data_IF_879250105274
#
_entry.id   IF_879250105274
#
_cell.length_a   1.000
_cell.length_b   1.000
_cell.length_c   1.000
_cell.angle_alpha   90.00
_cell.angle_beta   90.00
_cell.angle_gamma   90.00
#
_symmetry.space_group_name_H-M   'P 1'
#
loop_
_entity.id
_entity.type
_entity.pdbx_description
1 polymer ?
#
# COMPACT_ATOMS: atom_id res chain seq x y z
N UNK A 1 -14.38 17.40 -8.25
CA UNK A 1 -13.57 18.33 -7.33
C UNK A 1 -13.37 17.27 -6.14
N UNK A 2 -11.69 17.61 -5.62
CA UNK A 2 -11.21 17.12 -4.11
C UNK A 2 -12.03 18.29 -3.20
N UNK A 3 -12.68 18.09 -1.73
CA UNK A 3 -12.96 18.82 -0.92
C UNK A 3 -11.69 20.17 -0.27
N UNK A 4 -12.19 21.19 0.16
CA UNK A 4 -11.92 22.19 -0.02
C UNK A 4 -10.29 21.92 0.88
N UNK A 5 -9.43 22.62 0.37
CA UNK A 5 -7.73 22.86 1.04
C UNK A 5 -7.25 21.81 0.93
N UNK A 6 -7.65 20.07 0.25
CA UNK A 6 -7.05 19.36 -0.13
C UNK A 6 -6.32 19.37 -1.73
N UNK A 7 -5.33 18.56 -1.76
CA UNK A 7 -4.27 18.88 -3.41
C UNK A 7 -3.36 17.51 -3.21
N UNK A 8 -3.69 17.52 -4.57
CA UNK A 8 -2.54 16.14 -5.72
C UNK A 8 -1.22 16.71 -5.63
N UNK A 9 -0.11 16.09 -5.53
CA UNK A 9 1.24 16.45 -5.48
C UNK A 9 1.74 15.61 -6.45
N UNK A 10 2.26 15.30 -8.10
CA UNK A 10 2.51 14.44 -8.88
C UNK A 10 3.89 14.59 -8.49
N UNK A 11 4.32 12.98 -8.91
CA UNK A 11 5.63 12.44 -9.00
C UNK A 11 6.25 11.95 -10.52
N UNK A 12 6.20 12.99 -11.26
CA UNK A 12 6.71 12.58 -12.67
C UNK A 12 7.85 12.72 -12.93
N UNK A 13 8.39 11.70 -14.27
CA UNK A 13 9.95 12.28 -14.71
C UNK A 13 10.89 11.42 -13.84
N UNK A 14 12.06 12.43 -13.60
CA UNK A 14 12.81 11.43 -12.12
C UNK A 14 12.05 11.48 -11.19
N UNK A 15 11.36 12.36 -10.74
CA UNK A 15 10.35 11.95 -9.59
C UNK A 15 9.64 10.72 -9.26
N UNK A 16 8.67 10.51 -10.45
CA UNK A 16 8.51 8.81 -10.92
C UNK A 16 9.47 7.73 -10.98
N UNK A 17 10.55 7.58 -11.12
CA UNK A 17 11.83 6.77 -11.16
C UNK A 17 12.23 7.10 -9.57
N UNK A 18 12.14 8.22 -8.63
CA UNK A 18 12.46 8.06 -7.53
C UNK A 18 11.21 7.26 -6.92
N UNK A 19 10.56 8.03 -6.46
CA UNK A 19 9.33 7.00 -5.93
C UNK A 19 9.24 5.78 -6.20
N UNK A 20 9.74 4.51 -7.48
CA UNK A 20 9.30 3.99 -7.41
C UNK A 20 10.59 2.84 -6.55
N UNK A 21 11.81 3.78 -6.57
CA UNK A 21 12.84 3.75 -5.56
C UNK A 21 12.46 3.20 -4.40
N UNK A 22 11.49 4.17 -3.36
CA UNK A 22 10.98 4.93 -2.48
C UNK A 22 10.41 3.29 -2.23
N UNK A 23 9.34 3.03 -3.30
CA UNK A 23 8.18 1.75 -3.28
C UNK A 23 9.41 0.64 -2.47
N UNK A 24 10.37 0.25 -3.62
CA UNK A 24 11.59 -0.82 -3.87
C UNK A 24 11.65 -1.05 -2.48
N UNK A 25 11.99 0.24 -1.64
CA UNK A 25 12.94 0.08 -0.61
C UNK A 25 12.01 0.11 1.22
N UNK A 26 11.03 0.35 0.85
CA UNK A 26 10.05 0.53 1.78
C UNK A 26 9.55 -0.80 1.59
N UNK A 27 9.31 -1.60 0.25
CA UNK A 27 8.67 -3.46 0.14
C UNK A 27 9.55 -4.12 1.16
N UNK A 28 10.99 -3.94 1.17
CA UNK A 28 12.33 -4.69 1.90
C UNK A 28 11.82 -4.36 3.36
N UNK A 29 11.32 -3.41 3.98
CA UNK A 29 10.81 -3.22 5.45
C UNK A 29 9.75 -4.21 5.50
N UNK A 30 8.41 -3.80 4.93
CA UNK A 30 7.64 -4.80 5.22
C UNK A 30 7.84 -6.52 5.11
N UNK A 31 8.49 -7.03 4.50
CA UNK A 31 8.89 -8.21 4.21
C UNK A 31 9.60 -8.72 4.70
N UNK A 32 10.33 -8.08 5.87
CA UNK A 32 11.47 -8.54 6.45
C UNK A 32 10.92 -8.09 8.42
N UNK A 33 9.71 -8.31 8.21
CA UNK A 33 9.25 -7.63 9.33
C UNK A 33 8.08 -9.35 9.99
N UNK A 34 7.97 -9.90 10.75
CA UNK A 34 7.23 -10.93 11.33
C UNK A 34 5.86 -10.25 11.37
N UNK A 35 5.51 -9.13 11.99
CA UNK A 35 4.39 -8.70 12.00
C UNK A 35 3.89 -8.22 11.22
N UNK A 36 4.54 -7.41 9.80
CA UNK A 36 3.56 -7.85 8.51
C UNK A 36 3.58 -9.00 7.94
N UNK A 37 4.57 -10.25 7.98
CA UNK A 37 4.16 -11.18 7.49
C UNK A 37 2.88 -11.64 8.22
N UNK A 38 2.33 -11.72 8.95
CA UNK A 38 1.11 -11.93 10.05
C UNK A 38 0.21 -11.42 9.05
N UNK A 39 0.22 -10.32 8.90
CA UNK A 39 -0.98 -9.38 8.67
C UNK A 39 -1.29 -9.97 6.48
N UNK A 40 -0.13 -9.78 6.20
CA UNK A 40 0.07 -10.39 5.13
C UNK A 40 -0.75 -11.77 4.56
N UNK A 41 -0.03 -12.82 5.60
CA UNK A 41 -0.86 -14.16 5.96
C UNK A 41 -2.64 -14.16 6.08
N UNK A 42 -3.01 -13.69 6.63
CA UNK A 42 -4.55 -13.40 7.30
C UNK A 42 -5.19 -12.33 5.94
N UNK A 43 -4.85 -11.93 5.52
CA UNK A 43 -5.31 -10.55 4.31
C UNK A 43 -5.48 -11.55 2.72
N UNK A 44 -4.10 -12.56 2.21
CA UNK A 44 -4.33 -13.10 1.05
C UNK A 44 -4.97 -14.74 1.05
N UNK A 45 -6.23 -14.52 0.56
CA UNK A 45 -6.93 -15.55 -0.02
C UNK A 45 -6.08 -16.18 -1.17
N UNK A 46 -6.07 -17.63 -1.30
CA UNK A 46 -5.07 -18.33 -1.91
C UNK A 46 -6.04 -19.29 -2.89
N UNK A 47 -5.34 -19.09 -4.23
CA UNK A 47 -6.70 -19.82 -5.53
C UNK A 47 -7.95 -18.83 -5.63
N UNK A 48 -8.27 -17.89 -5.58
CA UNK A 48 -9.41 -17.29 -5.18
C UNK A 48 -9.24 -16.30 -6.95
N UNK A 49 -10.01 -16.30 -7.60
CA UNK A 49 -10.13 -14.88 -8.38
C UNK A 49 -10.93 -13.88 -7.65
N UNK A 50 -11.95 -14.65 -7.12
CA UNK A 50 -12.73 -13.24 -5.71
C UNK A 50 -12.68 -13.40 -4.38
N UNK A 51 -12.81 -12.18 -3.54
CA UNK A 51 -12.53 -12.96 -2.14
C UNK A 51 -13.71 -11.44 -1.88
N UNK A 52 -15.08 -12.12 -0.99
CA UNK A 52 -15.52 -10.94 -0.50
C UNK A 52 -14.75 -9.97 0.65
N UNK A 53 -14.22 -10.45 1.54
CA UNK A 53 -13.43 -9.84 2.64
C UNK A 53 -11.74 -9.43 2.56
N UNK A 54 -11.11 -10.47 1.77
CA UNK A 54 -9.52 -10.56 1.36
C UNK A 54 -9.23 -10.05 0.24
N UNK A 55 -7.49 -10.15 -0.07
CA UNK A 55 -7.30 -9.92 -1.54
C UNK A 55 -7.31 -11.07 -2.10
N UNK A 56 -7.70 -11.56 -3.13
CA UNK A 56 -7.33 -13.13 -3.85
C UNK A 56 -6.05 -12.78 -4.59
N UNK A 57 -5.27 -13.90 -4.12
CA UNK A 57 -4.00 -14.02 -4.98
C UNK A 57 -3.66 -13.60 -6.56
N UNK A 58 -4.49 -13.91 -7.44
CA UNK A 58 -4.76 -13.61 -8.58
C UNK A 58 -4.56 -11.92 -9.11
N UNK A 59 -5.28 -11.23 -7.88
CA UNK A 59 -5.06 -9.73 -7.96
C UNK A 59 -3.91 -9.04 -7.66
N UNK A 60 -2.88 -9.77 -7.08
CA UNK A 60 -1.48 -9.29 -6.47
C UNK A 60 -0.30 -9.14 -7.34
N UNK A 61 -1.02 -9.28 -8.91
CA UNK A 61 0.11 -8.74 -9.62
C UNK A 61 1.24 -10.04 -10.28
N UNK A 62 1.43 -10.80 -9.69
CA UNK A 62 2.53 -11.97 -9.46
C UNK A 62 2.43 -12.64 -10.65
N UNK A 63 2.94 -13.72 -11.62
CA UNK A 63 2.81 -14.84 -12.31
C UNK A 63 2.38 -15.74 -11.49
N UNK A 64 2.30 -16.99 -12.41
CA UNK A 64 1.16 -17.83 -11.38
C UNK A 64 2.41 -18.90 -10.85
N UNK A 65 3.77 -19.35 -10.81
CA UNK A 65 4.42 -19.65 -10.49
C UNK A 65 5.12 -19.37 -9.12
N UNK A 66 5.11 -17.96 -9.11
CA UNK A 66 5.42 -16.57 -7.90
C UNK A 66 4.56 -17.04 -6.94
N UNK A 67 3.77 -17.04 -7.30
CA UNK A 67 1.84 -16.96 -6.72
C UNK A 67 1.98 -18.51 -6.07
N UNK A 68 2.03 -19.73 -6.66
CA UNK A 68 2.33 -20.80 -5.65
C UNK A 68 3.63 -20.89 -4.78
N UNK A 69 4.44 -20.48 -5.10
CA UNK A 69 5.84 -20.14 -4.44
C UNK A 69 5.35 -19.46 -3.49
N UNK A 70 4.92 -18.19 -3.64
CA UNK A 70 4.42 -17.43 -2.48
C UNK A 70 3.37 -17.97 -1.45
N UNK A 71 2.44 -18.82 -2.06
CA UNK A 71 1.25 -19.54 -0.98
C UNK A 71 2.58 -20.66 -0.24
N UNK A 72 3.38 -21.17 -0.06
CA UNK A 72 3.76 -21.67 0.56
C UNK A 72 5.12 -21.58 1.19
N UNK A 73 5.74 -20.64 0.61
CA UNK A 73 6.73 -19.39 1.72
C UNK A 73 5.49 -19.12 2.81
N UNK A 74 4.29 -18.37 2.79
CA UNK A 74 3.71 -17.52 3.61
C UNK A 74 2.92 -18.21 4.80
N UNK A 75 3.22 -19.61 4.16
CA UNK A 75 2.38 -20.71 5.68
C UNK A 75 3.20 -20.34 6.68
N UNK A 76 4.95 -20.29 6.86
CA UNK A 76 5.15 -20.33 8.21
C UNK A 76 6.41 -19.41 7.97
N UNK A 77 6.53 -18.24 9.18
CA UNK A 77 7.42 -17.33 8.93
C UNK A 77 8.54 -17.72 8.86
N UNK A 78 9.20 -19.12 9.10
CA UNK A 78 10.74 -19.43 9.01
C UNK A 78 11.03 -20.09 7.92
N UNK A 79 9.90 -20.15 6.61
CA UNK A 79 10.27 -20.16 4.89
C UNK A 79 10.27 -18.68 4.68
N UNK A 80 9.78 -17.46 5.25
CA UNK A 80 10.17 -16.10 4.92
C UNK A 80 11.58 -15.84 5.23
N UNK A 81 11.78 -16.56 6.63
CA UNK A 81 12.91 -15.41 7.16
C UNK A 81 14.44 -16.21 5.92
N UNK A 82 14.13 -17.74 6.27
CA UNK A 82 14.84 -18.44 5.35
C UNK A 82 15.12 -17.76 3.82
N UNK A 83 14.25 -17.52 2.99
CA UNK A 83 13.68 -17.25 1.79
C UNK A 83 15.12 -15.65 1.86
N UNK A 84 14.46 -14.94 3.05
CA UNK A 84 14.78 -13.89 2.77
C UNK A 84 16.28 -13.53 3.25
N UNK A 85 16.81 -14.16 3.86
CA UNK A 85 18.23 -14.16 4.10
C UNK A 85 18.85 -14.86 3.27
N UNK A 86 18.59 -15.80 2.75
CA UNK A 86 19.31 -17.21 1.69
C UNK A 86 19.08 -17.19 0.33
N UNK A 87 17.81 -16.74 0.14
CA UNK A 87 17.73 -16.78 -1.34
C UNK A 87 17.02 -15.63 -2.40
N UNK A 88 17.42 -14.62 -1.45
CA UNK A 88 16.91 -13.33 -1.69
C UNK A 88 15.22 -12.81 -2.26
N UNK A 89 14.75 -13.55 -1.17
CA UNK A 89 13.71 -13.63 -1.26
C UNK A 89 12.62 -12.28 -0.91
N UNK A 90 13.20 -11.71 -0.53
CA UNK A 90 12.53 -9.70 -0.59
C UNK A 90 12.70 -9.42 -2.44
N UNK A 91 13.61 -9.88 -2.92
CA UNK A 91 14.19 -9.34 -4.62
C UNK A 91 12.68 -9.15 -5.61
N UNK A 92 12.47 -10.34 -5.41
CA UNK A 92 11.34 -10.78 -6.59
C UNK A 92 10.73 -10.61 -6.75
N UNK A 93 9.18 -10.40 -5.19
CA UNK A 93 8.16 -9.80 -5.20
C UNK A 93 8.44 -7.87 -5.70
N UNK A 94 9.55 -7.46 -4.52
CA UNK A 94 9.93 -5.94 -4.79
C UNK A 94 9.94 -5.70 -6.37
N UNK A 95 10.14 -6.54 -7.20
CA UNK A 95 10.75 -6.09 -8.53
C UNK A 95 9.58 -6.35 -9.29
N UNK A 96 8.27 -7.07 -9.06
CA UNK A 96 7.05 -7.81 -9.82
C UNK A 96 5.74 -6.70 -9.49
N UNK A 97 6.09 -6.23 -7.97
CA UNK A 97 5.05 -5.50 -7.69
C UNK A 97 5.13 -4.33 -7.22
N UNK A 98 6.44 -3.89 -6.65
CA UNK A 98 6.13 -2.08 -6.41
C UNK A 98 7.42 -1.69 -7.83
N UNK A 99 8.55 -1.89 -8.16
CA UNK A 99 9.50 -1.37 -8.92
C UNK A 99 8.90 -1.34 -10.34
N UNK A 100 8.65 -2.36 -11.34
CA UNK A 100 8.43 -2.66 -12.31
C UNK A 100 7.30 -1.64 -12.81
N UNK A 101 5.85 -2.28 -11.96
CA UNK A 101 4.99 -1.28 -11.74
C UNK A 101 4.93 0.11 -11.68
N UNK A 102 5.85 0.88 -10.50
CA UNK A 102 6.12 2.16 -10.33
C UNK A 102 7.06 2.84 -11.47
N UNK A 103 7.64 2.21 -12.17
CA UNK A 103 8.29 2.53 -13.54
C UNK A 103 7.19 3.11 -14.68
N UNK A 104 6.48 1.27 -14.59
CA UNK A 104 5.21 1.47 -15.55
C UNK A 104 4.08 2.46 -15.87
N UNK A 105 4.42 2.58 -14.62
CA UNK A 105 2.93 3.59 -14.19
C UNK A 105 3.23 5.38 -14.85
N UNK A 106 1.95 5.91 -15.16
CA UNK A 106 2.19 7.24 -15.65
C UNK A 106 2.44 8.38 -14.59
N UNK A 107 2.35 8.15 -13.09
CA UNK A 107 2.85 9.09 -12.37
C UNK A 107 2.67 7.95 -10.82
N UNK A 108 3.53 8.45 -10.21
CA UNK A 108 2.55 8.48 -8.64
C UNK A 108 2.01 10.07 -8.25
N UNK A 109 1.01 9.90 -7.12
CA UNK A 109 0.24 10.98 -6.56
C UNK A 109 0.72 10.74 -5.08
N UNK A 110 0.59 11.99 -4.44
CA UNK A 110 0.44 12.28 -2.95
C UNK A 110 -0.66 12.90 -2.81
N UNK A 111 -1.86 12.72 -2.22
CA UNK A 111 -2.95 13.49 -1.53
C UNK A 111 -2.97 13.93 -0.36
N UNK A 112 -2.67 15.71 -0.53
CA UNK A 112 -2.31 16.51 0.71
C UNK A 112 -3.70 16.70 1.54
N UNK A 113 -4.07 16.77 2.80
CA UNK A 113 -5.00 17.75 3.76
C UNK A 113 -4.27 19.22 3.75
N UNK A 114 -5.35 19.97 3.64
CA UNK A 114 -5.02 21.43 4.21
C UNK A 114 -3.76 21.69 5.73
N UNK A 115 -3.97 20.55 6.51
CA UNK A 115 -3.09 20.34 7.94
C UNK A 115 -3.06 19.07 7.92
N UNK A 116 -1.40 18.56 8.86
CA UNK A 116 -1.56 17.74 9.67
C UNK A 116 -2.94 17.01 10.26
N UNK A 117 -2.89 15.70 9.75
CA UNK A 117 -4.24 15.02 10.12
C UNK A 117 -3.94 14.55 11.59
N UNK A 118 -4.72 14.60 12.72
CA UNK A 118 -4.32 14.67 14.17
C UNK A 118 -5.59 13.94 14.81
N UNK A 119 -6.71 13.68 14.37
CA UNK A 119 -8.53 13.95 14.89
C UNK A 119 -9.04 12.59 14.10
N UNK A 120 -9.87 11.84 14.37
CA UNK A 120 -10.70 11.11 13.65
C UNK A 120 -11.13 11.92 12.46
N UNK A 121 -11.90 13.17 12.33
CA UNK A 121 -12.34 13.75 11.29
C UNK A 121 -11.51 14.28 10.37
N UNK A 122 -10.08 14.06 10.98
CA UNK A 122 -9.17 15.06 9.75
C UNK A 122 -8.80 13.97 8.96
N UNK A 123 -8.83 12.63 9.40
CA UNK A 123 -8.95 11.12 8.78
C UNK A 123 -10.23 10.67 7.84
N UNK A 124 -11.20 10.98 8.17
CA UNK A 124 -12.89 10.83 7.59
C UNK A 124 -12.50 11.74 6.21
N UNK A 125 -12.61 13.07 6.33
CA UNK A 125 -12.04 13.80 5.05
C UNK A 125 -10.76 13.67 4.31
N UNK A 126 -9.73 13.08 5.22
CA UNK A 126 -9.29 12.54 4.20
C UNK A 126 -9.74 11.46 3.11
N UNK A 127 -10.47 10.48 3.98
CA UNK A 127 -11.02 9.49 2.63
C UNK A 127 -11.54 9.88 1.99
N UNK A 128 -12.78 10.91 2.24
CA UNK A 128 -13.86 11.23 1.46
C UNK A 128 -12.44 11.54 -0.13
N UNK A 129 -11.55 12.59 0.24
CA UNK A 129 -10.90 13.32 -0.79
C UNK A 129 -10.46 12.23 -1.69
N UNK A 130 -9.82 11.01 -0.96
CA UNK A 130 -9.32 9.87 -1.43
C UNK A 130 -9.72 8.82 -2.14
N UNK A 131 -11.44 9.12 -1.88
CA UNK A 131 -12.10 8.28 -3.10
C UNK A 131 -12.90 9.36 -3.87
N UNK A 132 -12.82 10.39 -3.26
CA UNK A 132 -13.82 11.66 -5.05
C UNK A 132 -12.25 11.58 -5.80
N UNK A 133 -10.96 11.39 -5.38
CA UNK A 133 -9.92 11.20 -6.05
C UNK A 133 -10.09 9.62 -7.27
N UNK A 134 -10.14 8.98 -6.56
CA UNK A 134 -10.22 7.32 -7.24
C UNK A 134 -11.46 7.31 -8.07
N UNK A 135 -12.86 7.90 -7.89
CA UNK A 135 -13.39 7.33 -8.37
C UNK A 135 -12.97 8.67 -9.58
N UNK A 136 -12.69 9.69 -10.13
CA UNK A 136 -12.31 10.57 -10.51
C UNK A 136 -11.73 9.98 -11.63
N UNK A 137 -10.36 9.34 -11.82
CA UNK A 137 -9.61 8.32 -12.35
C UNK A 137 -10.56 7.41 -13.46
N UNK A 138 -10.67 6.72 -11.88
CA UNK A 138 -11.82 5.57 -12.47
C UNK A 138 -12.80 6.01 -13.75
N UNK A 139 -13.67 7.02 -13.30
CA UNK A 139 -14.48 7.24 -14.44
C UNK A 139 -13.73 8.17 -15.87
N UNK A 140 -11.94 8.71 -15.28
CA UNK A 140 -11.83 8.85 -16.84
C UNK A 140 -10.82 7.39 -17.92
N UNK A 141 -11.09 6.45 -16.89
CA UNK A 141 -10.27 5.30 -17.35
C UNK A 141 -9.53 4.89 -16.90
N UNK A 142 -8.86 5.39 -16.18
CA UNK A 142 -7.44 5.53 -15.45
C UNK A 142 -6.93 4.32 -14.17
N UNK A 143 -6.52 3.23 -14.07
CA UNK A 143 -6.06 2.41 -13.22
C UNK A 143 -5.15 3.42 -11.67
N UNK A 144 -5.75 2.85 -10.73
CA UNK A 144 -5.22 3.66 -9.76
C UNK A 144 -4.47 2.60 -8.80
N UNK A 145 -3.42 2.11 -7.77
CA UNK A 145 -2.90 1.28 -7.13
C UNK A 145 -2.47 2.17 -5.58
N UNK A 146 -3.09 2.24 -4.81
CA UNK A 146 -2.39 2.78 -2.89
C UNK A 146 -0.88 2.09 -3.18
N UNK A 147 0.03 2.94 -2.48
CA UNK A 147 1.06 2.72 -1.88
C UNK A 147 1.63 3.44 -0.82
N UNK A 148 0.69 3.05 0.21
CA UNK A 148 0.33 3.57 1.59
C UNK A 148 1.76 3.22 2.68
N UNK A 149 2.47 2.23 2.16
CA UNK A 149 3.17 1.35 2.93
C UNK A 149 4.42 2.86 3.70
N UNK A 150 4.61 3.97 2.87
CA UNK A 150 5.58 5.06 3.17
C UNK A 150 4.74 5.61 4.35
N UNK A 151 3.97 6.39 4.08
CA UNK A 151 3.07 7.08 4.91
C UNK A 151 2.50 6.55 6.55
N UNK A 152 2.34 5.12 6.19
CA UNK A 152 1.85 4.39 7.45
C UNK A 152 3.52 4.11 8.30
N UNK A 153 4.59 3.90 8.08
CA UNK A 153 5.81 3.64 9.10
C UNK A 153 6.32 5.31 8.88
N UNK A 154 5.89 6.21 8.15
CA UNK A 154 6.24 7.69 8.39
C UNK A 154 5.59 7.95 9.48
N UNK A 155 4.17 7.70 9.89
CA UNK A 155 3.61 7.78 10.77
C UNK A 155 3.81 7.46 11.99
N UNK A 156 4.40 5.80 12.30
CA UNK A 156 4.70 5.20 13.30
C UNK A 156 6.10 6.07 13.81
N UNK A 157 6.88 6.30 12.75
CA UNK A 157 8.40 7.12 13.16
C UNK A 157 7.79 8.15 14.02
N UNK A 158 7.26 9.03 13.52
CA UNK A 158 6.62 10.76 13.79
C UNK A 158 5.78 10.57 15.38
N UNK A 159 5.48 9.19 15.25
CA UNK A 159 3.96 9.02 16.77
C UNK A 159 5.49 8.29 17.69
N UNK A 160 6.50 8.24 17.50
CA UNK A 160 7.47 7.72 18.65
C UNK A 160 6.88 5.61 18.49
N UNK A 161 6.51 5.04 17.90
CA UNK A 161 5.44 4.04 17.89
C UNK A 161 6.74 2.84 17.22
N UNK A 162 6.37 1.87 18.82
CA UNK A 162 7.20 0.70 18.03
C UNK A 162 6.45 -0.20 17.61
N UNK A 163 6.52 -0.45 16.12
CA UNK A 163 5.88 -1.26 15.11
C UNK A 163 6.73 -2.80 14.96
N UNK A 164 7.72 -2.91 15.48
CA UNK A 164 8.29 -4.30 14.98
C UNK A 164 9.39 -4.75 16.44
N UNK A 165 9.49 -5.98 16.63
CA UNK A 165 10.21 -6.14 17.18
C UNK A 165 11.75 -6.91 16.86
N UNK A 166 11.70 -6.88 15.90
CA UNK A 166 13.15 -7.06 14.87
C UNK A 166 14.41 -5.79 15.13
N UNK A 167 15.24 -5.82 14.81
CA UNK A 167 16.62 -4.74 15.14
C UNK A 167 16.45 -4.13 14.07
N UNK A 168 16.79 -2.82 14.36
CA UNK A 168 16.84 -1.83 13.18
C UNK A 168 15.55 -1.57 12.10
N UNK A 169 14.59 -1.98 12.54
CA UNK A 169 13.27 -1.53 11.65
C UNK A 169 12.91 -0.11 11.88
N UNK A 170 13.39 0.52 13.30
CA UNK A 170 12.58 1.82 13.55
C UNK A 170 13.89 2.93 12.66
N UNK A 171 15.09 2.34 12.57
CA UNK A 171 16.06 2.99 11.95
C UNK A 171 15.82 3.41 10.63
N UNK A 172 15.67 2.04 10.01
CA UNK A 172 15.31 2.15 8.56
C UNK A 172 13.95 2.75 8.14
N UNK A 173 12.61 2.81 9.10
CA UNK A 173 11.94 3.69 8.62
C UNK A 173 12.14 5.01 8.79
N UNK A 174 12.82 5.62 9.97
CA UNK A 174 13.32 6.43 9.83
C UNK A 174 14.30 7.29 8.54
N UNK A 175 14.78 6.44 8.15
CA UNK A 175 15.92 6.75 7.13
C UNK A 175 14.51 6.87 5.49
N UNK A 176 13.52 5.94 5.51
CA UNK A 176 12.94 5.70 4.80
C UNK A 176 11.85 6.97 4.62
N UNK A 177 11.32 7.37 5.93
CA UNK A 177 10.37 8.77 6.28
C UNK A 177 11.62 9.85 5.46
N UNK A 178 12.71 9.80 5.70
CA UNK A 178 13.46 11.03 5.47
C UNK A 178 13.64 11.30 4.07
N UNK A 179 13.80 10.21 3.50
CA UNK A 179 13.56 9.84 1.95
C UNK A 179 12.01 10.07 1.13
N UNK A 180 11.28 10.06 2.18
CA UNK A 180 10.30 10.51 0.92
C UNK A 180 9.49 11.63 1.40
N UNK A 181 10.25 12.76 2.40
CA UNK A 181 10.04 13.75 2.60
C UNK A 181 11.11 14.63 1.50
N UNK A 182 12.46 14.34 1.56
CA UNK A 182 13.34 14.57 0.51
C UNK A 182 12.94 14.31 -1.10
N UNK A 183 11.76 13.25 -1.10
CA UNK A 183 11.18 13.36 -2.52
C UNK A 183 10.22 14.33 -3.11
N UNK A 184 9.16 14.61 -1.71
CA UNK A 184 7.97 14.88 -1.77
C UNK A 184 7.93 16.74 -1.63
N UNK A 185 9.23 17.21 -0.67
CA UNK A 185 9.36 18.44 0.37
C UNK A 185 8.53 17.94 1.64
N UNK A 186 9.05 18.58 2.52
CA UNK A 186 8.66 18.55 4.16
C UNK A 186 7.28 18.70 4.35
N UNK A 187 6.74 20.01 3.57
CA UNK A 187 5.65 20.62 3.98
C UNK A 187 4.73 19.46 3.19
N UNK A 188 4.48 18.93 1.89
CA UNK A 188 3.75 17.88 1.35
C UNK A 188 3.71 16.68 2.20
N UNK A 189 5.27 16.38 2.78
CA UNK A 189 5.32 14.59 3.66
C UNK A 189 4.17 15.32 4.95
N UNK A 190 4.53 16.25 5.24
CA UNK A 190 3.83 16.34 6.62
C UNK A 190 2.20 16.31 6.42
N UNK A 191 1.71 17.07 5.21
CA UNK A 191 -0.11 16.85 5.55
C UNK A 191 0.17 15.60 4.67
N UNK A 192 0.61 14.68 3.83
CA UNK A 192 0.56 13.66 3.25
C UNK A 192 -0.91 12.50 3.46
N UNK A 193 -1.91 12.13 3.32
CA UNK A 193 -2.51 11.47 3.49
C UNK A 193 -3.23 10.26 2.86
N UNK A 194 -2.82 10.08 1.52
CA UNK A 194 -2.71 9.10 0.86
C UNK A 194 -1.65 9.03 -0.14
N UNK A 195 -1.36 7.70 -0.42
CA UNK A 195 0.14 7.96 -1.59
C UNK A 195 0.00 6.23 -2.86
N UNK A 196 0.14 6.86 -3.99
CA UNK A 196 -0.20 5.68 -4.97
C UNK A 196 0.20 5.90 -6.06
N UNK A 197 -0.13 4.79 -7.52
CA UNK A 197 0.27 5.10 -8.67
C UNK A 197 -0.89 4.67 -9.61
N UNK A 198 -0.68 5.94 -10.48
CA UNK A 198 -1.87 6.23 -11.64
C UNK A 198 -1.28 6.19 -13.06
N UNK A 199 -2.62 5.29 -14.12
CA UNK A 199 -2.13 5.24 -15.21
C UNK A 199 -3.03 4.84 -16.40
N UNK A 200 -3.05 4.61 -17.10
CA UNK A 200 -3.40 3.72 -18.27
C UNK A 200 -2.94 2.32 -18.39
N UNK A 201 -4.10 1.36 -18.52
CA UNK A 201 -3.83 -0.36 -18.06
C UNK A 201 -5.32 -0.72 -18.16
N UNK A 202 -5.01 -2.22 -18.79
CA UNK A 202 -6.34 -3.25 -18.92
C UNK A 202 -6.87 -3.41 -17.61
N UNK A 203 -8.18 -3.28 -17.61
CA UNK A 203 -9.14 -3.36 -15.74
C UNK A 203 -8.43 -4.63 -15.37
N UNK A 204 -9.06 -4.68 -13.70
CA UNK A 204 -8.32 -6.08 -13.23
C UNK A 204 -9.58 -6.89 -13.30
N UNK A 205 -9.10 -8.62 -13.56
CA UNK A 205 -9.33 -9.65 -14.14
C UNK A 205 -9.42 -10.44 -12.85
N UNK A 206 -9.29 -10.06 -11.63
CA UNK A 206 -9.60 -10.42 -10.42
C UNK A 206 -9.88 -9.02 -9.51
N UNK A 207 -10.72 -9.36 -8.01
CA UNK A 207 -11.04 -8.89 -7.53
C UNK A 207 -11.58 -8.80 -6.11
N UNK A 208 -11.36 -8.26 -4.95
CA UNK A 208 -11.66 -7.90 -3.85
C UNK A 208 -13.30 -7.49 -4.02
N UNK A 209 -14.25 -8.02 -3.55
CA UNK A 209 -15.42 -7.58 -3.63
C UNK A 209 -16.31 -7.51 -2.04
N UNK A 210 -17.04 -7.53 -1.71
CA UNK A 210 -17.40 -6.40 -0.36
C UNK A 210 -18.71 -7.68 0.46
N UNK A 211 -17.78 -7.72 2.04
CA UNK A 211 -19.10 -8.52 2.86
C UNK A 211 -20.14 -7.98 2.21
N UNK A 212 -21.35 -8.97 2.30
CA UNK A 212 -22.71 -8.79 2.01
C UNK A 212 -23.61 -7.40 3.30
N UNK A 213 -23.99 -7.29 2.92
CA UNK A 213 -24.69 -5.72 3.67
C UNK A 213 -25.31 -6.11 4.65
N UNK A 214 -25.89 -7.54 5.14
CA UNK A 214 -26.38 -8.30 6.22
C UNK A 214 -25.59 -8.00 7.37
N UNK A 215 -24.09 -8.73 6.93
CA UNK A 215 -22.96 -8.90 7.87
C UNK A 215 -22.33 -7.53 8.20
N UNK A 216 -22.76 -6.43 7.88
CA UNK A 216 -22.53 -5.30 8.87
C UNK A 216 -23.26 -4.27 9.51
N UNK A 217 -25.14 -4.52 9.31
CA UNK A 217 -25.90 -4.14 10.13
C UNK A 217 -25.76 -4.52 11.09
N UNK A 218 -26.30 -3.75 12.31
CA UNK A 218 -26.22 -3.80 13.74
C UNK A 218 -28.35 -4.04 14.03
N UNK A 219 -28.95 -4.83 14.31
CA UNK A 219 -30.16 -4.17 14.47
C UNK A 219 -30.50 -5.86 13.93
N UNK A 220 -32.19 -5.68 14.24
CA UNK A 220 -33.04 -6.77 14.04
C UNK A 220 -32.76 -7.89 12.87
N UNK A 221 -32.32 -7.25 11.93
CA UNK A 221 -32.26 -7.62 9.95
C UNK A 221 -30.68 -7.67 10.02
N UNK A 222 -29.57 -7.73 11.02
CA UNK A 222 -28.69 -8.05 11.12
C UNK A 222 -28.31 -9.89 11.61
N UNK A 223 -27.07 -10.65 11.31
CA UNK A 223 -26.89 -11.67 11.68
C UNK A 223 -26.84 -11.75 13.16
N UNK A 224 -27.66 -12.73 13.91
CA UNK A 224 -27.47 -13.30 14.90
C UNK A 224 -26.06 -13.87 15.32
#
# INVERSE_FOLDING_TARGET
ALPPGHGVHWLEGARRRAAARLMFRNAKLRLTMPEAWQVHKSVIEWNARYSDDRIPDQALGVDAATARLMRWIMQRWQRVEFFNTWLAGTLAPRLQMDLIPGLACAAHFVLTAPRRPQRVDDYLDAGRAMQRFWLTATAQGLQLQPEMTPLIFARYVREGRVFSGTPGMQQRAEALSRQGAALTGPAVWETAVCMGRIGAGKPATARSLRRPLRDLLVGPSGRR
#
